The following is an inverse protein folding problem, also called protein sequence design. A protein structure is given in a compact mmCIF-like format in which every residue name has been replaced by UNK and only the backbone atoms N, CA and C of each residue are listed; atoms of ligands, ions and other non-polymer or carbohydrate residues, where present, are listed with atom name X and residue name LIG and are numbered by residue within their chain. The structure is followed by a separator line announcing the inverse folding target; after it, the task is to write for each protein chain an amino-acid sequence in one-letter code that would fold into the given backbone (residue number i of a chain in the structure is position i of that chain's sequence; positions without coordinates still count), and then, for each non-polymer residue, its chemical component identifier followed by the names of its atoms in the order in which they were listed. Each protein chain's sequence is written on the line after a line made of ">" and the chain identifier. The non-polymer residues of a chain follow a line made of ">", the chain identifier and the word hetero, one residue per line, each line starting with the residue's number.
data_IF_987303473403
#
_entry.id   IF_987303473403
#
_cell.length_a   1.000
_cell.length_b   1.000
_cell.length_c   1.000
_cell.angle_alpha   90.00
_cell.angle_beta   90.00
_cell.angle_gamma   90.00
#
_symmetry.space_group_name_H-M   'P 1'
#
loop_
_entity.id
_entity.type
_entity.pdbx_description
1 polymer ?
#
# COMPACT_ATOMS: atom_id res chain seq x y z
N UNK A 1 -42.67 -24.83 -16.46
CA UNK A 1 -41.62 -25.43 -15.80
C UNK A 1 -40.47 -25.34 -16.56
N UNK A 2 -40.75 -24.33 -17.63
CA UNK A 2 -39.12 -24.04 -18.43
C UNK A 2 -38.01 -22.82 -18.18
N UNK A 3 -39.09 -22.16 -17.42
CA UNK A 3 -38.10 -20.98 -17.14
C UNK A 3 -37.90 -21.01 -15.50
N UNK A 4 -38.32 -21.84 -14.70
CA UNK A 4 -37.45 -22.48 -13.85
C UNK A 4 -36.02 -23.39 -13.74
N UNK A 5 -36.38 -24.30 -14.38
CA UNK A 5 -34.61 -24.72 -14.92
C UNK A 5 -33.80 -23.64 -15.11
N UNK A 6 -34.27 -22.84 -16.31
CA UNK A 6 -33.21 -21.74 -16.81
C UNK A 6 -32.80 -20.72 -15.49
N UNK A 7 -33.68 -20.83 -14.49
CA UNK A 7 -33.10 -19.88 -13.40
C UNK A 7 -32.33 -20.52 -12.28
N UNK A 8 -32.01 -21.92 -12.53
CA UNK A 8 -31.38 -22.44 -11.42
C UNK A 8 -30.36 -22.93 -12.28
N UNK A 9 -30.23 -23.11 -13.38
CA UNK A 9 -28.83 -23.32 -14.30
C UNK A 9 -28.47 -22.22 -14.24
N UNK A 10 -28.49 -21.00 -14.55
CA UNK A 10 -28.00 -19.63 -13.93
C UNK A 10 -27.45 -19.14 -12.80
N UNK A 11 -28.15 -19.37 -11.52
CA UNK A 11 -27.64 -19.66 -10.26
C UNK A 11 -26.72 -20.91 -9.97
N UNK A 12 -26.57 -21.97 -10.54
CA UNK A 12 -25.28 -22.84 -10.53
C UNK A 12 -24.22 -22.35 -11.10
N UNK A 13 -24.54 -21.92 -12.47
CA UNK A 13 -23.14 -21.73 -13.12
C UNK A 13 -22.42 -19.49 -12.28
N UNK A 14 -23.62 -19.28 -12.05
CA UNK A 14 -23.32 -18.60 -10.95
C UNK A 14 -22.37 -18.61 -10.13
N UNK A 15 -22.66 -19.19 -8.70
CA UNK A 15 -22.33 -19.89 -7.65
C UNK A 15 -20.74 -20.88 -8.24
N UNK A 16 -21.04 -21.43 -9.47
CA UNK A 16 -19.67 -22.17 -9.83
C UNK A 16 -18.22 -20.93 -10.21
N UNK A 17 -18.88 -20.05 -11.05
CA UNK A 17 -17.82 -18.97 -11.37
C UNK A 17 -17.32 -18.18 -10.57
N UNK A 18 -18.51 -17.59 -9.20
CA UNK A 18 -17.83 -16.98 -7.68
C UNK A 18 -17.05 -17.91 -7.32
N UNK A 19 -17.12 -19.30 -6.98
CA UNK A 19 -16.55 -20.47 -6.58
C UNK A 19 -14.80 -20.50 -7.21
N UNK A 20 -14.73 -20.44 -8.47
CA UNK A 20 -13.23 -20.36 -8.82
C UNK A 20 -12.52 -19.45 -9.05
N UNK A 21 -13.03 -18.41 -8.80
CA UNK A 21 -12.91 -17.02 -8.71
C UNK A 21 -12.59 -16.93 -7.07
N UNK A 22 -12.83 -17.55 -6.53
CA UNK A 22 -12.10 -17.12 -5.32
C UNK A 22 -11.41 -18.06 -5.25
N UNK A 23 -11.35 -19.88 -4.93
CA UNK A 23 -10.17 -20.20 -5.96
C UNK A 23 -8.93 -19.81 -5.75
N UNK A 24 -9.03 -19.51 -7.33
CA UNK A 24 -7.90 -18.87 -8.06
C UNK A 24 -7.33 -17.67 -7.19
N UNK A 25 -8.09 -16.86 -6.44
CA UNK A 25 -7.24 -15.44 -5.88
C UNK A 25 -6.78 -16.28 -4.37
N UNK A 26 -7.59 -17.35 -4.09
CA UNK A 26 -6.71 -17.83 -2.88
C UNK A 26 -5.77 -18.91 -2.97
N UNK A 27 -5.68 -19.68 -4.00
CA UNK A 27 -4.34 -20.27 -4.55
C UNK A 27 -3.20 -19.97 -4.22
N UNK A 28 -2.53 -19.06 -4.54
CA UNK A 28 -0.90 -17.76 -4.33
C UNK A 28 -0.95 -18.61 -3.03
N UNK A 29 -2.08 -17.64 -1.75
CA UNK A 29 -1.57 -17.78 -0.42
C UNK A 29 -1.56 -19.05 0.02
N UNK A 30 -2.33 -19.65 -0.61
CA UNK A 30 -2.37 -21.06 -0.26
C UNK A 30 -0.81 -22.09 -0.11
N UNK A 31 -0.51 -21.71 -1.69
CA UNK A 31 0.61 -22.25 -2.01
C UNK A 31 1.79 -21.59 -1.09
N UNK A 32 1.91 -20.52 -0.67
CA UNK A 32 2.70 -20.14 0.16
C UNK A 32 2.91 -20.72 1.25
N UNK A 33 1.83 -20.26 1.88
CA UNK A 33 1.29 -20.85 3.27
C UNK A 33 2.23 -22.68 3.33
N UNK A 34 1.51 -23.10 2.64
CA UNK A 34 2.02 -24.89 2.45
C UNK A 34 3.73 -24.83 1.97
N UNK A 35 3.76 -24.10 1.25
CA UNK A 35 5.58 -23.93 1.09
C UNK A 35 6.25 -23.23 2.13
N UNK A 36 5.92 -22.66 2.98
CA UNK A 36 6.55 -22.43 3.85
C UNK A 36 7.19 -23.44 5.36
N UNK A 37 6.09 -24.28 5.00
CA UNK A 37 5.89 -25.44 5.98
C UNK A 37 6.82 -26.52 5.18
N UNK A 38 7.24 -26.70 4.35
CA UNK A 38 8.73 -27.44 3.39
C UNK A 38 9.53 -27.17 3.91
N UNK A 39 9.96 -28.60 3.61
CA UNK A 39 11.87 -28.12 3.55
C UNK A 39 12.36 -28.49 1.75
N UNK A 40 13.02 -27.67 2.15
CA UNK A 40 14.02 -27.80 0.43
C UNK A 40 13.43 -28.91 -0.42
N UNK A 41 14.16 -30.11 0.42
CA UNK A 41 13.75 -31.11 -0.80
C UNK A 41 12.56 -31.44 -1.27
N UNK A 42 11.66 -30.97 -0.48
CA UNK A 42 10.09 -31.59 -0.79
C UNK A 42 9.60 -30.16 -1.66
N UNK A 43 10.11 -29.09 -1.36
CA UNK A 43 9.80 -27.99 -2.68
C UNK A 43 10.15 -28.18 -3.77
N UNK A 44 11.59 -28.85 -4.01
CA UNK A 44 11.85 -29.04 -5.50
C UNK A 44 11.37 -30.85 -5.95
N UNK A 45 10.67 -31.29 -5.05
CA UNK A 45 10.17 -32.86 -5.72
C UNK A 45 9.11 -32.71 -6.73
N UNK A 46 9.19 -32.93 -7.72
CA UNK A 46 8.11 -33.42 -8.77
C UNK A 46 7.46 -34.91 -8.73
N UNK A 47 6.32 -35.09 -8.80
CA UNK A 47 5.27 -33.64 -9.26
C UNK A 47 4.84 -33.11 -7.36
N UNK A 48 5.07 -32.04 -7.55
CA UNK A 48 4.99 -31.19 -6.35
C UNK A 48 3.62 -32.01 -5.52
N UNK A 49 4.05 -31.96 -4.14
CA UNK A 49 3.09 -32.16 -2.80
C UNK A 49 2.26 -31.10 -2.70
N UNK A 50 0.68 -31.26 -3.05
CA UNK A 50 -0.35 -30.50 -2.87
C UNK A 50 -0.25 -29.90 -0.50
N UNK A 51 0.38 -30.90 0.36
CA UNK A 51 0.46 -30.59 1.36
C UNK A 51 1.66 -30.66 2.20
N UNK A 52 2.28 -30.82 2.93
CA UNK A 52 3.81 -30.66 4.09
C UNK A 52 3.55 -32.24 4.44
N UNK A 53 4.25 -33.10 4.04
CA UNK A 53 4.61 -34.37 4.46
C UNK A 53 4.81 -34.07 6.20
N UNK A 54 6.02 -33.48 6.29
CA UNK A 54 6.30 -32.84 7.84
C UNK A 54 6.30 -31.58 8.23
N UNK A 55 5.66 -31.12 8.52
CA UNK A 55 5.21 -29.19 8.83
C UNK A 55 6.29 -29.13 9.31
N UNK A 56 7.61 -27.95 8.83
CA UNK A 56 8.20 -27.80 9.47
C UNK A 56 8.20 -25.80 10.04
N UNK A 57 7.53 -26.09 11.30
CA UNK A 57 6.51 -24.65 12.24
C UNK A 57 8.22 -24.18 12.21
N UNK A 58 8.92 -24.64 12.13
CA UNK A 58 10.57 -24.12 13.06
C UNK A 58 11.15 -23.12 12.04
N UNK A 59 10.73 -22.76 10.81
CA UNK A 59 10.57 -22.00 9.27
C UNK A 59 10.53 -20.47 10.28
N UNK A 60 9.47 -20.50 11.39
CA UNK A 60 8.70 -19.27 11.40
C UNK A 60 9.64 -18.89 12.63
N UNK A 61 10.32 -19.66 13.67
CA UNK A 61 11.17 -19.62 14.17
C UNK A 61 12.59 -18.63 13.49
N UNK A 62 13.27 -19.47 13.08
CA UNK A 62 14.28 -18.83 12.14
C UNK A 62 14.20 -17.93 11.83
N UNK A 63 13.23 -17.40 10.84
CA UNK A 63 13.37 -15.80 10.25
C UNK A 63 13.04 -15.08 11.34
N UNK A 64 12.38 -15.28 12.80
CA UNK A 64 12.64 -14.06 14.21
C UNK A 64 14.19 -14.28 14.37
N UNK A 65 14.83 -14.98 14.75
CA UNK A 65 15.52 -15.27 15.26
C UNK A 65 17.01 -15.24 14.49
N UNK A 66 17.08 -15.79 13.43
CA UNK A 66 18.32 -15.86 12.73
C UNK A 66 18.35 -14.48 11.41
N UNK A 67 17.20 -14.17 10.94
CA UNK A 67 16.98 -13.31 10.11
C UNK A 67 16.28 -12.12 10.01
N UNK A 68 16.06 -11.51 11.63
CA UNK A 68 15.75 -10.31 12.17
C UNK A 68 14.02 -9.71 11.81
N UNK A 69 13.27 -10.43 10.68
CA UNK A 69 12.02 -10.15 10.17
C UNK A 69 10.97 -9.15 11.01
N UNK A 70 11.58 -9.90 13.02
CA UNK A 70 10.61 -8.82 13.89
C UNK A 70 10.98 -7.20 13.67
N UNK A 71 12.25 -6.95 13.25
CA UNK A 71 12.87 -5.36 13.38
C UNK A 71 12.42 -4.80 12.09
N UNK A 72 13.09 -5.92 10.98
CA UNK A 72 12.43 -5.07 9.47
C UNK A 72 11.15 -5.18 9.50
N UNK A 73 9.89 -5.79 9.77
CA UNK A 73 8.84 -5.28 10.18
C UNK A 73 8.20 -3.72 10.65
N UNK A 74 9.18 -3.85 11.58
CA UNK A 74 9.14 -2.54 13.01
C UNK A 74 9.05 -1.61 12.03
N UNK A 75 10.31 -1.58 11.27
CA UNK A 75 11.38 -0.51 10.17
C UNK A 75 10.02 -0.31 8.78
N UNK A 76 9.49 -1.13 8.54
CA UNK A 76 8.46 -1.22 7.16
C UNK A 76 7.21 -0.04 8.06
N UNK A 77 6.82 -1.18 9.37
CA UNK A 77 5.67 -0.35 9.95
C UNK A 77 6.48 1.45 9.97
N UNK A 78 7.02 1.95 10.30
CA UNK A 78 7.50 2.83 10.89
C UNK A 78 7.46 4.22 9.64
N UNK A 79 8.58 3.24 9.02
CA UNK A 79 8.33 4.04 7.74
C UNK A 79 7.14 4.53 6.75
N UNK A 80 6.68 3.24 7.00
CA UNK A 80 5.31 3.30 5.51
C UNK A 80 4.19 4.20 6.49
N UNK A 81 4.30 4.22 7.81
CA UNK A 81 3.39 5.37 8.16
C UNK A 81 3.50 6.63 8.55
N UNK A 82 4.74 6.68 8.66
CA UNK A 82 4.88 8.32 8.56
C UNK A 82 5.21 9.33 7.58
N UNK A 83 5.62 7.99 6.74
CA UNK A 83 4.82 8.79 4.89
C UNK A 83 3.83 8.66 4.79
N UNK A 84 2.81 8.02 5.25
CA UNK A 84 1.61 8.21 4.88
C UNK A 84 1.10 9.23 5.55
N UNK A 85 1.28 9.28 7.32
CA UNK A 85 0.63 10.30 8.30
C UNK A 85 1.25 12.24 7.10
N UNK A 86 2.29 12.05 6.94
CA UNK A 86 3.02 13.04 5.96
C UNK A 86 2.18 13.61 5.07
N UNK A 87 2.06 12.27 4.43
CA UNK A 87 1.69 12.46 2.91
C UNK A 87 0.38 13.28 3.40
N UNK A 88 -0.44 12.28 3.86
CA UNK A 88 -1.72 13.04 4.31
C UNK A 88 -2.16 14.31 4.86
N UNK A 89 -1.38 14.85 5.80
CA UNK A 89 -1.27 15.96 5.95
C UNK A 89 -0.74 17.26 5.37
N UNK A 90 0.41 16.96 4.25
CA UNK A 90 -0.04 17.83 2.85
C UNK A 90 -0.37 17.34 2.04
N UNK A 91 -0.91 16.50 1.71
CA UNK A 91 -1.62 16.26 0.22
C UNK A 91 -2.64 16.62 0.45
N UNK A 92 -3.63 16.65 1.86
CA UNK A 92 -5.10 17.06 1.96
C UNK A 92 -4.86 18.23 1.81
N UNK A 93 -3.97 19.20 2.58
CA UNK A 93 -4.06 20.51 2.21
C UNK A 93 -3.93 20.94 1.08
N UNK A 94 -3.08 20.71 0.44
CA UNK A 94 -2.90 21.04 -1.05
C UNK A 94 -4.21 20.43 -1.96
N UNK A 95 -4.67 19.41 -1.64
CA UNK A 95 -5.95 19.05 -2.22
C UNK A 95 -6.94 19.87 -1.90
N UNK A 96 -7.49 19.87 -0.28
CA UNK A 96 -8.12 21.84 -0.10
C UNK A 96 -8.04 22.58 -1.29
N UNK A 97 -6.93 22.80 -1.37
CA UNK A 97 -6.73 24.32 -1.37
C UNK A 97 -7.38 24.59 -3.10
N UNK A 98 -6.64 22.92 -3.84
CA UNK A 98 -6.73 23.06 -4.93
C UNK A 98 -8.36 22.79 -5.40
N UNK A 99 -9.60 22.27 -4.82
CA UNK A 99 -10.55 22.07 -4.88
C UNK A 99 -11.58 23.25 -4.32
N UNK A 100 -11.13 23.94 -3.56
CA UNK A 100 -12.26 24.71 -3.18
C UNK A 100 -11.97 26.44 -3.09
N UNK A 101 -10.13 26.84 -3.46
CA UNK A 101 -10.57 27.91 -3.91
C UNK A 101 -9.77 28.44 -5.42
N UNK A 102 -10.73 29.38 -5.26
CA UNK A 102 -10.47 29.95 -6.84
C UNK A 102 -9.24 30.81 -7.39
N UNK A 103 -8.42 29.33 -8.06
CA UNK A 103 -6.97 29.76 -8.31
C UNK A 103 -6.79 30.02 -10.10
N UNK A 104 -6.13 30.66 -10.60
CA UNK A 104 -6.14 30.43 -11.87
C UNK A 104 -4.77 29.82 -11.78
N UNK A 105 -4.65 28.83 -12.93
CA UNK A 105 -3.47 27.94 -13.50
C UNK A 105 -3.89 27.06 -12.47
N UNK A 106 -4.92 26.31 -11.92
CA UNK A 106 -5.47 24.99 -11.24
C UNK A 106 -4.99 23.27 -11.92
N UNK A 107 -5.38 24.21 -12.88
CA UNK A 107 -5.91 22.27 -13.93
C UNK A 107 -4.00 21.99 -14.48
N UNK A 108 -3.47 23.40 -14.69
CA UNK A 108 -1.65 23.31 -14.49
C UNK A 108 -0.72 22.60 -13.92
N UNK A 109 -1.64 23.21 -12.89
CA UNK A 109 -0.77 22.55 -11.39
C UNK A 109 -0.89 21.20 -11.16
N UNK A 110 -2.35 20.79 -11.01
CA UNK A 110 -2.60 19.49 -10.66
C UNK A 110 -1.86 18.39 -12.18
N UNK A 111 -1.67 19.06 -13.38
CA UNK A 111 -0.83 18.46 -14.14
C UNK A 111 0.06 18.60 -13.87
N UNK A 112 1.04 19.17 -13.49
CA UNK A 112 2.59 19.26 -12.97
C UNK A 112 2.96 18.38 -12.13
N UNK A 113 1.81 17.94 -10.87
CA UNK A 113 1.83 17.09 -9.97
C UNK A 113 1.96 16.23 -10.55
N UNK A 114 0.76 15.30 -11.54
CA UNK A 114 0.85 13.97 -11.76
C UNK A 114 1.64 13.82 -12.75
N UNK A 115 2.35 14.89 -13.77
CA UNK A 115 3.86 14.68 -14.34
C UNK A 115 4.95 13.76 -13.42
N UNK A 116 4.91 14.65 -12.13
CA UNK A 116 5.94 13.68 -11.06
C UNK A 116 5.64 12.48 -11.32
N UNK A 117 4.46 11.91 -10.81
CA UNK A 117 4.45 10.25 -10.70
C UNK A 117 4.87 9.17 -11.46
N UNK A 118 4.86 10.51 -13.06
CA UNK A 118 5.12 9.49 -14.72
C UNK A 118 6.46 9.24 -14.40
N UNK A 119 7.89 9.66 -13.32
CA UNK A 119 8.92 9.78 -13.55
C UNK A 119 9.45 8.56 -13.23
N UNK A 120 10.62 8.00 -13.63
CA UNK A 120 11.18 6.65 -13.27
C UNK A 120 11.77 6.86 -12.38
N UNK A 121 11.26 6.40 -11.28
CA UNK A 121 12.04 6.55 -9.65
C UNK A 121 13.51 6.00 -9.78
N UNK A 122 13.77 5.15 -10.98
CA UNK A 122 15.57 4.59 -10.70
C UNK A 122 16.01 5.89 -11.67
N UNK A 123 15.84 6.55 -12.28
CA UNK A 123 16.63 7.65 -12.86
C UNK A 123 17.39 8.92 -11.71
N UNK A 124 16.36 8.79 -10.80
CA UNK A 124 16.27 10.08 -9.60
C UNK A 124 17.12 9.55 -8.50
N UNK A 125 17.50 7.67 -8.65
CA UNK A 125 18.21 7.28 -7.53
C UNK A 125 20.06 8.01 -7.32
N UNK A 126 20.46 7.76 -8.81
CA UNK A 126 21.70 8.07 -8.26
C UNK A 126 22.03 9.85 -8.23
N UNK A 127 21.56 10.86 -8.77
CA UNK A 127 21.27 11.86 -8.38
C UNK A 127 21.07 12.18 -6.26
N UNK A 128 19.89 11.54 -6.25
CA UNK A 128 19.63 11.69 -4.31
C UNK A 128 20.56 10.96 -3.46
N UNK A 129 21.15 9.85 -4.02
CA UNK A 129 22.19 9.47 -3.57
C UNK A 129 23.04 10.39 -3.24
N UNK A 130 23.95 11.16 -4.45
CA UNK A 130 24.99 11.71 -4.06
C UNK A 130 24.95 12.93 -3.07
N UNK A 131 23.36 13.53 -3.53
CA UNK A 131 22.70 14.78 -2.14
C UNK A 131 22.79 14.03 -0.57
N UNK A 132 21.94 12.86 -0.64
CA UNK A 132 22.00 12.54 0.88
C UNK A 132 23.21 11.86 1.45
N UNK A 133 23.93 11.66 0.08
CA UNK A 133 25.57 11.45 0.87
C UNK A 133 25.82 12.78 1.86
N UNK A 134 25.68 13.89 1.02
CA UNK A 134 26.55 15.36 1.25
C UNK A 134 25.71 15.30 2.28
N UNK A 135 24.86 15.22 2.51
CA UNK A 135 23.40 15.66 3.44
C UNK A 135 23.92 15.03 4.72
N UNK A 136 24.58 13.53 4.97
CA UNK A 136 24.88 12.80 5.75
C UNK A 136 23.67 11.84 6.28
N UNK A 137 22.35 11.68 5.17
CA UNK A 137 21.32 11.48 5.87
C UNK A 137 21.01 9.70 4.88
N UNK A 138 22.19 9.43 3.90
CA UNK A 138 22.77 8.22 3.84
C UNK A 138 22.24 7.08 5.13
N UNK A 139 21.77 5.99 4.95
CA UNK A 139 21.77 4.67 6.00
C UNK A 139 21.13 5.44 6.67
N UNK A 140 19.94 6.23 6.99
CA UNK A 140 19.22 6.52 7.36
C UNK A 140 17.62 6.29 7.35
N UNK A 141 16.57 6.46 8.07
CA UNK A 141 14.78 6.41 7.26
C UNK A 141 14.64 7.56 6.73
N UNK A 142 15.04 8.99 6.62
CA UNK A 142 14.91 9.99 5.92
C UNK A 142 15.27 9.81 4.84
N UNK A 143 16.56 9.14 4.75
CA UNK A 143 16.79 8.98 3.16
C UNK A 143 15.61 7.93 2.69
N UNK A 144 14.78 7.59 3.14
CA UNK A 144 13.84 6.53 2.57
C UNK A 144 12.35 7.43 2.28
N UNK A 145 12.15 7.99 3.54
CA UNK A 145 10.64 8.79 3.72
C UNK A 145 10.77 9.89 2.63
N UNK A 146 11.93 10.74 2.59
CA UNK A 146 11.57 11.91 1.64
C UNK A 146 11.60 11.65 0.52
N UNK A 147 12.44 10.48 -0.67
CA UNK A 147 11.76 10.28 -1.58
C UNK A 147 10.54 9.53 -1.88
N UNK A 148 10.20 8.78 -0.78
CA UNK A 148 8.54 8.19 -0.65
C UNK A 148 7.54 9.26 -1.10
N UNK A 149 7.62 10.20 0.38
CA UNK A 149 6.54 11.28 -0.21
C UNK A 149 6.89 12.26 -1.52
N UNK A 150 7.95 12.15 -2.06
CA UNK A 150 8.13 12.55 -3.16
C UNK A 150 7.12 12.33 -4.40
N UNK A 151 7.15 10.44 -4.26
CA UNK A 151 6.02 9.92 -4.94
C UNK A 151 4.81 9.16 -4.68
N UNK A 152 4.77 9.56 -3.43
CA UNK A 152 3.29 9.42 -2.68
C UNK A 152 2.42 10.57 -3.32
N UNK A 153 2.69 11.87 -2.64
CA UNK A 153 2.09 13.07 -2.42
C UNK A 153 1.14 13.72 -4.04
N UNK A 154 1.47 13.27 -5.20
CA UNK A 154 0.66 13.59 -6.35
C UNK A 154 -0.36 12.16 -6.31
N UNK A 155 -0.40 11.09 -6.16
CA UNK A 155 -1.40 10.42 -5.57
C UNK A 155 -2.60 10.72 -4.81
N UNK A 156 -1.61 10.75 -3.72
CA UNK A 156 -2.58 11.88 -2.39
C UNK A 156 -3.37 12.81 -2.99
N UNK A 157 -2.74 13.74 -3.17
CA UNK A 157 -3.31 15.11 -3.41
C UNK A 157 -4.24 14.89 -4.44
N UNK A 158 -4.21 13.61 -5.44
CA UNK A 158 -4.88 13.68 -6.57
C UNK A 158 -6.31 13.14 -6.42
N UNK A 159 -6.21 11.63 -5.57
CA UNK A 159 -6.99 11.47 -4.71
C UNK A 159 -8.14 11.89 -3.72
N UNK A 160 -7.25 13.34 -2.94
CA UNK A 160 -8.11 13.92 -1.75
C UNK A 160 -9.01 15.02 -3.27
N UNK A 161 -8.41 15.55 -3.98
CA UNK A 161 -8.88 16.55 -4.71
C UNK A 161 -10.22 16.15 -5.49
N UNK A 162 -10.19 15.03 -5.52
CA UNK A 162 -11.79 14.63 -6.27
C UNK A 162 -12.34 13.92 -5.29
N UNK A 163 -12.27 13.62 -4.13
CA UNK A 163 -13.40 13.66 -2.69
C UNK A 163 -13.62 15.21 -2.55
N UNK A 164 -12.71 15.87 -2.32
CA UNK A 164 -13.03 17.33 -1.85
C UNK A 164 -13.73 18.28 -3.07
N UNK A 165 -13.61 17.89 -4.20
CA UNK A 165 -14.30 18.50 -5.12
C UNK A 165 -15.99 18.11 -5.35
N UNK A 166 -16.01 16.89 -4.71
CA UNK A 166 -17.72 15.94 -4.09
C UNK A 166 -18.43 17.12 -3.29
N UNK A 167 -18.23 17.92 -2.52
CA UNK A 167 -19.19 18.45 -1.67
C UNK A 167 -19.22 19.37 -1.70
N UNK A 168 -20.37 19.74 -1.58
CA UNK A 168 -20.75 21.21 -2.41
C UNK A 168 -20.43 22.43 -1.57
N UNK A 169 -20.11 23.55 -2.45
CA UNK A 169 -19.53 25.12 -1.85
C UNK A 169 -20.13 25.63 -0.90
N UNK A 170 -21.23 25.20 -0.85
CA UNK A 170 -22.41 25.78 0.36
C UNK A 170 -22.25 25.52 1.51
N UNK A 171 -21.44 24.08 1.58
CA UNK A 171 -20.77 24.07 3.52
C UNK A 171 -19.77 25.07 3.34
N UNK A 172 -18.79 25.35 2.59
CA UNK A 172 -17.90 26.33 2.90
C UNK A 172 -18.06 27.55 3.21
N UNK A 173 -19.29 28.09 2.07
CA UNK A 173 -20.02 29.40 2.69
C UNK A 173 -20.37 29.18 3.24
N UNK A 174 -21.39 28.84 3.96
CA UNK A 174 -22.33 28.20 5.36
C UNK A 174 -21.17 28.53 6.63
N UNK A 175 -20.32 28.08 6.44
CA UNK A 175 -18.66 27.88 7.93
C UNK A 175 -18.28 29.28 7.78
N UNK A 176 -18.12 29.76 6.55
CA UNK A 176 -17.42 31.51 6.54
C UNK A 176 -18.29 32.22 7.47
N UNK A 177 -19.44 31.93 6.81
CA UNK A 177 -20.62 32.96 7.41
C UNK A 177 -21.08 32.53 9.30
N UNK A 178 -20.58 31.72 9.87
CA UNK A 178 -20.96 31.26 11.06
C UNK A 178 -19.51 31.49 11.45
N UNK A 179 -18.04 32.50 11.06
CA UNK A 179 -16.94 32.87 11.25
C UNK A 179 -15.96 31.81 11.41
N UNK A 180 -16.25 30.63 10.86
CA UNK A 180 -15.22 29.25 10.77
C UNK A 180 -14.19 30.16 9.82
N UNK A 181 -12.77 29.88 10.12
CA UNK A 181 -11.46 29.94 9.35
C UNK A 181 -11.25 28.98 8.40
N UNK A 182 -10.69 28.95 7.61
CA UNK A 182 -10.24 28.18 6.30
C UNK A 182 -9.99 26.86 6.55
N UNK A 183 -9.30 26.82 7.73
CA UNK A 183 -8.19 25.74 8.60
C UNK A 183 -9.21 25.01 9.29
N UNK A 184 -9.97 25.78 10.22
CA UNK A 184 -11.36 25.55 11.18
C UNK A 184 -12.08 24.41 10.07
N UNK A 185 -12.96 25.30 8.84
CA UNK A 185 -13.65 24.15 7.98
C UNK A 185 -13.03 23.09 7.47
N UNK A 186 -11.74 23.28 7.07
CA UNK A 186 -11.14 21.99 6.45
C UNK A 186 -11.11 20.98 6.95
N UNK A 187 -10.74 21.14 8.50
CA UNK A 187 -10.38 19.78 9.53
C UNK A 187 -11.98 19.64 10.29
N UNK A 188 -12.80 20.26 10.14
CA UNK A 188 -14.34 20.15 11.19
C UNK A 188 -14.93 19.89 10.09
N UNK A 189 -15.02 20.14 9.15
CA UNK A 189 -16.29 19.91 8.26
C UNK A 189 -15.55 19.23 6.84
N UNK A 190 -14.73 19.89 6.18
CA UNK A 190 -14.30 19.20 4.86
C UNK A 190 -13.33 17.84 5.14
N UNK A 191 -12.66 17.69 5.85
CA UNK A 191 -11.68 16.22 6.10
C UNK A 191 -12.28 14.71 6.79
N UNK A 192 -13.20 15.40 7.86
CA UNK A 192 -14.45 14.11 8.73
C UNK A 192 -15.51 13.99 6.80
N UNK A 193 -16.27 14.55 6.31
CA UNK A 193 -16.96 14.13 5.25
C UNK A 193 -16.56 13.77 4.02
N UNK A 194 -14.73 13.68 3.71
CA UNK A 194 -14.00 12.99 2.97
C UNK A 194 -13.81 12.20 3.24
N UNK A 195 -13.75 11.61 4.49
CA UNK A 195 -13.20 10.70 5.57
C UNK A 195 -12.76 9.22 4.44
N UNK A 196 -13.43 8.54 3.70
CA UNK A 196 -13.87 7.66 2.94
C UNK A 196 -12.65 7.98 2.10
N UNK A 197 -12.48 9.11 1.36
CA UNK A 197 -11.12 9.62 0.52
C UNK A 197 -9.94 9.80 1.25
N UNK A 198 -9.61 10.47 2.38
CA UNK A 198 -9.09 10.36 3.32
C UNK A 198 -8.21 8.96 3.66
N UNK A 199 -8.73 7.96 3.77
CA UNK A 199 -8.70 6.31 3.90
C UNK A 199 -8.40 6.05 2.83
N UNK A 200 -8.61 6.19 2.12
CA UNK A 200 -8.38 5.43 0.55
C UNK A 200 -7.45 5.75 -0.33
N UNK A 201 -7.05 7.04 0.10
CA UNK A 201 -5.31 7.65 0.23
C UNK A 201 -4.14 7.48 1.12
N UNK A 202 -4.81 7.01 2.52
CA UNK A 202 -4.00 6.29 3.08
C UNK A 202 -3.43 5.14 2.91
N UNK A 203 -4.46 4.27 2.75
CA UNK A 203 -4.35 2.77 1.94
C UNK A 203 -3.17 2.99 1.31
N UNK A 204 -3.54 3.16 0.19
CA UNK A 204 -2.96 3.23 -1.04
C UNK A 204 -1.09 3.98 -1.08
N UNK A 205 -1.18 4.67 -0.08
CA UNK A 205 -0.24 5.73 0.15
C UNK A 205 1.07 4.61 1.28
N UNK A 206 0.60 4.13 1.97
CA UNK A 206 0.62 2.91 3.14
C UNK A 206 1.04 1.92 1.89
N UNK A 207 0.57 1.06 1.61
CA UNK A 207 1.21 -0.54 0.07
C UNK A 207 1.90 0.26 0.00
N UNK A 208 1.86 1.21 -1.10
CA UNK A 208 3.01 2.00 -1.41
C UNK A 208 4.22 1.86 -1.25
N UNK A 209 4.41 2.61 0.44
CA UNK A 209 5.63 3.02 1.26
C UNK A 209 6.08 1.51 1.52
N UNK A 210 5.18 0.30 1.68
CA UNK A 210 5.52 -1.00 2.32
C UNK A 210 5.87 -1.90 1.28
N UNK A 211 5.81 -1.39 -0.03
CA UNK A 211 6.36 -2.56 -1.15
C UNK A 211 7.19 -1.69 -1.82
N UNK A 212 8.03 -0.75 -1.06
CA UNK A 212 8.90 0.35 -1.80
C UNK A 212 10.55 -0.62 -1.17
N UNK A 213 11.35 -1.12 -2.69
CA UNK A 213 12.41 -1.78 -2.63
C UNK A 213 13.83 -0.82 -3.26
N UNK A 214 13.65 -0.27 -4.44
CA UNK A 214 14.27 0.43 -5.02
C UNK A 214 15.12 1.17 -4.18
N UNK A 215 14.74 2.39 -3.79
CA UNK A 215 15.41 3.34 -2.34
C UNK A 215 15.98 2.22 -1.13
N UNK A 216 15.26 1.49 -0.75
CA UNK A 216 15.68 0.95 0.09
C UNK A 216 16.56 -0.11 0.23
N UNK A 217 16.79 -0.67 -1.00
CA UNK A 217 17.74 -1.51 -1.11
C UNK A 217 19.37 -0.87 -1.50
N UNK A 218 19.26 0.46 -2.29
CA UNK A 218 20.11 1.30 -2.57
C UNK A 218 21.10 2.44 -1.54
N UNK A 219 19.92 2.98 -0.47
CA UNK A 219 20.36 3.69 0.29
C UNK A 219 20.18 3.01 1.98
N UNK A 220 19.87 2.10 2.45
CA UNK A 220 20.26 1.51 3.34
C UNK A 220 20.98 0.09 3.33
N UNK A 221 22.14 0.14 4.32
CA UNK A 221 22.97 -0.75 4.12
C UNK A 221 23.46 -1.19 5.52
N UNK A 222 22.96 -0.72 6.61
CA UNK A 222 22.84 -1.35 8.09
C UNK A 222 21.69 -2.11 7.99
N UNK A 223 22.24 -3.40 8.48
CA UNK A 223 21.02 -4.46 8.04
C UNK A 223 20.18 -4.23 9.59
N UNK A 224 20.00 -3.74 10.27
CA UNK A 224 19.65 -2.98 11.25
C UNK A 224 18.09 -2.46 10.86
N UNK A 225 18.71 -1.64 10.06
CA UNK A 225 17.62 -0.68 9.07
C UNK A 225 17.12 -1.09 7.98
N UNK A 226 17.04 -2.40 7.67
CA UNK A 226 16.55 -2.60 6.79
C UNK A 226 14.61 -2.61 6.46
N UNK A 227 13.97 -2.58 5.35
CA UNK A 227 13.07 -2.93 5.35
C UNK A 227 12.24 -4.32 5.08
N UNK A 228 11.42 -4.70 5.18
CA UNK A 228 10.41 -6.24 4.60
C UNK A 228 10.72 -6.48 2.99
N UNK A 229 10.58 -5.44 2.12
CA UNK A 229 11.01 -6.22 0.47
C UNK A 229 12.51 -6.07 0.65
N UNK A 230 13.37 -5.19 1.26
CA UNK A 230 14.82 -5.53 0.97
C UNK A 230 15.10 -6.93 2.03
N UNK A 231 14.71 -7.62 3.06
CA UNK A 231 15.15 -8.67 3.77
C UNK A 231 14.75 -9.91 2.95
N UNK A 232 13.65 -9.59 2.56
CA UNK A 232 13.31 -10.90 1.15
C UNK A 232 14.08 -10.73 0.54
N UNK A 233 15.12 -10.22 -0.72
CA UNK A 233 16.04 -10.43 -1.14
C UNK A 233 17.18 -11.04 -0.82
N UNK A 234 17.74 -11.04 0.99
CA UNK A 234 18.74 -11.23 1.68
C UNK A 234 18.75 -13.12 1.55
N UNK A 235 17.22 -13.72 1.16
CA UNK A 235 17.56 -14.79 1.27
C UNK A 235 17.54 -15.38 -0.10
N UNK A 236 17.77 -14.79 -1.10
CA UNK A 236 18.24 -15.35 -2.41
C UNK A 236 19.30 -15.03 -2.24
N UNK A 237 20.43 -16.40 -2.22
CA UNK A 237 21.82 -16.65 -2.19
C UNK A 237 22.10 -16.47 -4.45
N UNK A 238 23.55 -16.51 -4.36
CA UNK A 238 23.99 -16.28 -5.43
C UNK A 238 23.83 -18.13 -6.07
N UNK A 239 23.91 -19.00 -5.40
CA UNK A 239 23.57 -20.14 -6.02
C UNK A 239 22.49 -20.88 -5.25
N UNK A 240 21.78 -20.98 -4.49
CA UNK A 240 20.41 -21.23 -3.61
C UNK A 240 19.77 -20.52 -2.59
N UNK A 241 18.68 -20.61 -3.00
CA UNK A 241 17.56 -19.95 -2.26
C UNK A 241 16.93 -20.70 -1.04
N UNK A 242 16.67 -20.10 0.03
CA UNK A 242 15.94 -20.52 1.13
C UNK A 242 14.70 -20.51 0.75
N UNK A 243 13.62 -21.30 -0.14
CA UNK A 243 12.33 -21.11 -0.89
C UNK A 243 11.74 -20.82 0.68
N UNK A 244 11.32 -22.09 1.56
CA UNK A 244 10.32 -21.90 2.84
C UNK A 244 10.84 -20.73 3.49
N UNK A 245 12.22 -20.35 3.73
CA UNK A 245 11.87 -18.76 4.73
C UNK A 245 11.93 -17.96 3.84
N UNK A 246 11.65 -17.50 2.59
CA UNK A 246 11.04 -17.02 2.25
C UNK A 246 9.41 -16.43 2.20
N UNK A 247 8.97 -17.92 1.70
CA UNK A 247 7.28 -18.42 1.88
C UNK A 247 7.24 -17.77 3.10
N UNK A 248 7.96 -18.30 4.55
CA UNK A 248 7.42 -18.03 5.89
C UNK A 248 7.39 -16.92 6.27
N UNK A 249 8.92 -15.87 5.65
CA UNK A 249 8.69 -14.02 5.96
C UNK A 249 7.64 -13.88 5.11
N UNK A 250 7.06 -14.09 3.49
CA UNK A 250 6.04 -13.55 3.20
C UNK A 250 4.99 -13.70 3.84
N UNK A 251 4.26 -15.13 4.06
CA UNK A 251 3.19 -15.32 4.99
C UNK A 251 3.05 -14.02 6.12
N UNK A 252 4.21 -14.17 7.21
CA UNK A 252 4.53 -13.30 8.20
C UNK A 252 4.29 -11.45 7.69
N UNK A 253 4.89 -10.91 6.58
CA UNK A 253 4.84 -9.96 6.09
C UNK A 253 3.51 -9.50 5.62
N UNK A 254 2.39 -10.24 4.93
CA UNK A 254 1.71 -9.95 4.59
C UNK A 254 0.55 -9.58 5.66
N UNK A 255 1.05 -10.30 6.45
CA UNK A 255 -0.47 -9.90 7.82
C UNK A 255 -0.75 -8.25 7.96
N UNK A 256 0.35 -7.59 8.49
CA UNK A 256 -0.33 -6.47 8.94
C UNK A 256 -0.96 -5.59 7.20
N UNK A 257 -0.43 -5.96 5.94
CA UNK A 257 -1.08 -6.06 5.18
C UNK A 257 -2.86 -6.19 5.29
N UNK A 258 -2.78 -7.41 5.49
CA UNK A 258 -4.33 -7.89 5.26
C UNK A 258 -5.74 -7.56 6.79
N UNK A 259 -4.61 -6.91 8.21
CA UNK A 259 -5.37 -6.74 9.31
C UNK A 259 -5.61 -5.04 9.00
N UNK A 260 -4.52 -4.26 8.01
CA UNK A 260 -4.89 -3.01 7.75
C UNK A 260 -5.97 -2.96 6.62
N UNK A 261 -6.36 -3.58 5.31
CA UNK A 261 -7.44 -3.76 4.74
C UNK A 261 -8.84 -4.05 5.12
N UNK A 262 -8.79 -5.24 6.23
CA UNK A 262 -9.95 -5.44 6.97
C UNK A 262 -10.33 -4.53 7.50
N UNK A 263 -9.34 -3.89 8.53
CA UNK A 263 -9.87 -2.29 9.73
C UNK A 263 -10.69 -1.60 9.10
N UNK A 264 -9.99 -1.30 7.66
CA UNK A 264 -10.32 -0.16 6.57
C UNK A 264 -11.03 -0.44 5.62
N UNK A 265 -11.72 -1.63 5.33
CA UNK A 265 -12.89 -2.21 4.40
C UNK A 265 -13.80 -1.71 3.49
N UNK A 266 -14.04 -1.15 5.31
CA UNK A 266 -15.79 0.46 5.24
C UNK A 266 -15.61 1.34 4.30
N UNK A 267 -14.44 1.07 4.55
CA UNK A 267 -13.96 3.27 3.96
C UNK A 267 -13.53 2.95 2.39
N UNK A 268 -12.90 2.00 2.02
CA UNK A 268 -12.45 1.39 1.15
C UNK A 268 -13.71 1.43 -0.21
N UNK A 269 -14.47 0.20 0.23
CA UNK A 269 -15.89 0.17 -0.53
C UNK A 269 -16.58 1.22 -0.80
N UNK A 270 -17.01 2.58 0.70
CA UNK A 270 -17.39 3.25 0.22
C UNK A 270 -16.40 3.96 -0.98
N UNK A 271 -15.43 4.30 -0.76
CA UNK A 271 -14.67 5.20 -1.70
C UNK A 271 -14.90 4.97 -2.94
N UNK A 272 -14.74 3.21 -3.64
CA UNK A 272 -14.59 2.77 -4.29
C UNK A 272 -16.02 3.17 -5.53
N UNK A 273 -17.33 3.17 -4.56
CA UNK A 273 -18.85 3.55 -5.18
C UNK A 273 -19.16 5.07 -5.15
N UNK A 274 -18.28 5.32 -4.57
CA UNK A 274 -18.80 7.36 -4.56
C UNK A 274 -18.06 7.87 -6.11
N UNK A 275 -17.19 6.69 -6.82
CA UNK A 275 -16.87 7.40 -8.36
C UNK A 275 -17.50 6.54 -9.24
N UNK A 276 -18.41 5.86 -8.64
CA UNK A 276 -18.79 4.98 -9.91
C UNK A 276 -20.89 5.07 -10.12
N UNK A 277 -20.95 5.88 -9.10
CA UNK A 277 -22.38 6.25 -9.45
C UNK A 277 -22.46 8.20 -9.89
N UNK A 278 -22.23 7.95 -11.76
CA UNK A 278 -22.69 9.23 -11.88
C UNK A 278 -24.22 9.08 -12.03
N UNK A 279 -25.18 9.52 -11.64
CA UNK A 279 -26.49 9.92 -11.80
C UNK A 279 -26.32 11.19 -13.11
#
# INVERSE_FOLDING_TARGET
>A
MKNRHKNILGKVLFFVGVAFVIFFMFFPFYWLFISSLKGDQELYKMPPNWLAHKPLWNNYIKIFTEHNIGRNLLNSLMVSTITTLVSLAIGSSAAYALAKFKMRGKNFVLSLILSVSMFPGIVIVSPLYILFQQMGIINSFASLILPYLTFSLPLTIWTLHSFFQQIPDELVEAASIDGASPFKTFIKIITPLAAPGVFTAAILTFIGAWNELLFAKIFITDSKKFTVPVSLILFQGQYDSAWNLIAASSVVITLPLIILVLLLQKYIIAGLTAGAVKD
#
